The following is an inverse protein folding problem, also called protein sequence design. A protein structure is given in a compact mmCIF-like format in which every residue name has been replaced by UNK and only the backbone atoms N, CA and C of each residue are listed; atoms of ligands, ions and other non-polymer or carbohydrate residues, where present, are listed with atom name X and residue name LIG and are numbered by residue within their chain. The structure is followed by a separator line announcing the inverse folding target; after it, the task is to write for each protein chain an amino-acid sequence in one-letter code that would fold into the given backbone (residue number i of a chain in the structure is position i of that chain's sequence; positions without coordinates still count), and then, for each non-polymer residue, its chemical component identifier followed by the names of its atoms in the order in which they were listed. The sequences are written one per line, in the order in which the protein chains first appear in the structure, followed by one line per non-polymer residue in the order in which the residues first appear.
data_IF_490457488172
#
_entry.id   IF_490457488172
#
_cell.length_a   1.000
_cell.length_b   1.000
_cell.length_c   1.000
_cell.angle_alpha   90.00
_cell.angle_beta   90.00
_cell.angle_gamma   90.00
#
_symmetry.space_group_name_H-M   'P 1'
#
loop_
_entity.id
_entity.type
_entity.pdbx_description
1 polymer ?
#
# COMPACT_ATOMS: atom_id res chain seq x y z
N UNK A 1 -16.98 -15.15 -19.00
CA UNK A 1 -16.09 -14.86 -17.60
C UNK A 1 -14.69 -13.70 -18.20
N UNK A 2 -14.95 -12.83 -17.33
CA UNK A 2 -14.09 -11.51 -17.79
C UNK A 2 -12.12 -12.42 -17.83
N UNK A 3 -11.77 -11.75 -18.71
CA UNK A 3 -10.32 -12.71 -18.96
C UNK A 3 -9.75 -11.95 -17.71
N UNK A 4 -9.87 -11.07 -16.99
CA UNK A 4 -8.77 -10.49 -15.83
C UNK A 4 -9.10 -10.96 -14.28
N UNK A 5 -10.74 -11.60 -14.16
CA UNK A 5 -10.62 -11.96 -12.68
C UNK A 5 -9.94 -13.51 -11.95
N UNK A 6 -9.53 -13.01 -11.23
CA UNK A 6 -9.68 -11.84 -10.37
C UNK A 6 -8.48 -10.74 -10.24
N UNK A 7 -8.79 -10.07 -10.05
CA UNK A 7 -8.24 -8.67 -10.34
C UNK A 7 -7.60 -7.77 -8.75
N UNK A 8 -6.09 -7.81 -8.34
CA UNK A 8 -5.67 -6.99 -7.19
C UNK A 8 -5.16 -5.26 -7.82
N UNK A 9 -5.46 -4.34 -8.02
CA UNK A 9 -5.26 -3.61 -8.30
C UNK A 9 -4.58 -2.09 -7.29
N UNK A 10 -3.47 -2.06 -7.47
CA UNK A 10 -2.33 -1.38 -6.10
C UNK A 10 -1.99 0.05 -6.66
N UNK A 11 -2.46 1.03 -6.07
CA UNK A 11 -2.48 2.67 -6.29
C UNK A 11 -1.68 2.74 -4.98
N UNK A 12 -0.12 3.17 -4.96
CA UNK A 12 0.78 4.05 -4.50
C UNK A 12 0.52 4.75 -4.52
N UNK A 13 0.71 5.80 -2.81
CA UNK A 13 0.43 7.31 -2.71
C UNK A 13 -0.12 8.12 -4.03
N UNK A 14 -1.50 8.13 -3.56
CA UNK A 14 -2.41 8.37 -3.84
C UNK A 14 -2.32 9.86 -4.11
N UNK A 15 -2.17 10.57 -2.45
CA UNK A 15 -2.12 12.00 -2.47
C UNK A 15 -1.40 12.62 -3.61
N UNK A 16 -0.39 11.57 -3.91
CA UNK A 16 0.17 12.48 -5.04
C UNK A 16 -0.52 12.55 -6.85
N UNK A 17 -1.45 12.02 -6.43
CA UNK A 17 -2.93 12.39 -7.84
C UNK A 17 -3.87 12.98 -7.19
N UNK A 18 -3.71 13.75 -6.13
CA UNK A 18 -4.13 14.84 -5.67
C UNK A 18 -3.95 15.86 -6.49
N UNK A 19 -4.26 17.24 -6.48
CA UNK A 19 -4.19 18.53 -7.25
C UNK A 19 -2.87 19.10 -6.96
N UNK A 20 -2.03 18.98 -7.72
CA UNK A 20 -0.58 20.11 -8.36
C UNK A 20 -1.81 21.08 -9.03
N UNK A 21 -1.40 22.21 -7.97
CA UNK A 21 -2.03 23.76 -8.60
C UNK A 21 -1.83 24.14 -10.00
N UNK A 22 -2.99 23.38 -10.65
CA UNK A 22 -3.20 23.65 -12.18
C UNK A 22 -4.52 22.61 -12.33
N UNK A 23 -5.33 23.34 -13.38
CA UNK A 23 -6.41 22.74 -13.50
C UNK A 23 -7.19 21.70 -13.79
N UNK A 24 -6.14 20.86 -14.01
CA UNK A 24 -6.23 19.39 -14.91
C UNK A 24 -5.95 17.97 -14.13
N UNK A 25 -5.15 18.14 -12.77
CA UNK A 25 -5.30 16.86 -12.29
C UNK A 25 -6.30 16.16 -11.84
N UNK A 26 -7.47 17.14 -11.03
CA UNK A 26 -8.14 16.47 -9.94
C UNK A 26 -9.30 15.09 -11.60
N UNK A 27 -8.99 15.88 -12.93
CA UNK A 27 -10.01 14.91 -13.22
C UNK A 27 -9.27 13.51 -13.85
N UNK A 28 -7.66 13.22 -13.88
CA UNK A 28 -7.48 12.34 -14.29
C UNK A 28 -7.74 10.75 -12.69
N UNK A 29 -7.93 10.91 -11.72
CA UNK A 29 -7.97 10.54 -10.14
C UNK A 29 -9.70 9.85 -10.57
N UNK A 30 -10.01 10.83 -10.64
CA UNK A 30 -11.64 10.62 -10.55
C UNK A 30 -12.16 9.83 -11.99
N UNK A 31 -11.86 10.09 -12.95
CA UNK A 31 -12.01 9.18 -13.89
C UNK A 31 -11.93 7.93 -13.66
N UNK A 32 -9.63 8.03 -13.70
CA UNK A 32 -9.47 6.24 -13.33
C UNK A 32 -10.55 5.55 -12.30
N UNK A 33 -11.36 6.13 -10.84
CA UNK A 33 -11.97 5.25 -9.73
C UNK A 33 -13.29 5.14 -10.66
N UNK A 34 -13.93 6.16 -11.67
CA UNK A 34 -15.31 5.57 -12.74
C UNK A 34 -14.98 4.56 -13.38
N UNK A 35 -13.70 4.42 -14.05
CA UNK A 35 -13.58 3.51 -14.63
C UNK A 35 -13.36 1.73 -13.85
N UNK A 36 -13.00 1.93 -12.47
CA UNK A 36 -12.87 0.77 -11.62
C UNK A 36 -14.39 0.70 -11.06
N UNK A 37 -15.35 1.82 -10.77
CA UNK A 37 -16.89 1.08 -10.48
C UNK A 37 -17.36 0.81 -11.51
N UNK A 38 -17.27 1.44 -12.87
CA UNK A 38 -17.74 0.50 -14.08
C UNK A 38 -17.20 -1.05 -14.17
N UNK A 39 -15.88 -1.38 -13.91
CA UNK A 39 -14.80 -2.67 -13.95
C UNK A 39 -15.47 -3.54 -13.27
N UNK A 40 -15.99 -3.41 -11.86
CA UNK A 40 -16.51 -4.06 -10.89
C UNK A 40 -17.80 -5.15 -11.18
N UNK A 41 -18.60 -3.65 -11.78
CA UNK A 41 -19.96 -4.53 -12.07
C UNK A 41 -19.64 -5.62 -13.94
N UNK A 42 -18.72 -5.21 -14.48
CA UNK A 42 -18.21 -5.97 -15.73
C UNK A 42 -17.22 -7.18 -15.84
N UNK A 43 -16.33 -7.05 -14.67
CA UNK A 43 -15.03 -7.84 -15.06
C UNK A 43 -15.24 -8.81 -13.92
N UNK A 44 -15.54 -8.67 -12.77
CA UNK A 44 -15.86 -9.99 -11.92
C UNK A 44 -15.30 -9.55 -10.45
N UNK A 45 -14.62 -9.89 -9.13
CA UNK A 45 -13.80 -9.40 -8.26
C UNK A 45 -13.11 -8.45 -8.39
N UNK A 46 -12.94 -7.29 -8.43
CA UNK A 46 -11.55 -6.37 -8.35
C UNK A 46 -11.65 -5.84 -7.41
N UNK A 47 -10.39 -6.04 -6.33
CA UNK A 47 -9.54 -5.56 -5.32
C UNK A 47 -9.11 -4.53 -5.58
N UNK A 48 -9.20 -3.16 -4.88
CA UNK A 48 -8.43 -2.22 -5.04
C UNK A 48 -7.64 -1.24 -3.41
N UNK A 49 -6.25 -1.47 -3.70
CA UNK A 49 -5.92 -0.97 -2.01
C UNK A 49 -4.81 0.34 -3.12
N UNK A 50 -5.11 1.28 -1.78
CA UNK A 50 -4.83 2.42 -2.53
C UNK A 50 -3.57 2.52 -0.55
N UNK A 51 -2.15 2.91 -1.31
CA UNK A 51 -1.44 3.45 -0.20
C UNK A 51 -1.15 4.85 -0.25
N UNK A 52 -1.22 5.77 1.14
CA UNK A 52 -0.64 7.07 1.65
C UNK A 52 0.14 7.08 2.83
N UNK A 53 0.61 8.31 2.54
CA UNK A 53 1.51 8.71 3.49
C UNK A 53 0.74 9.68 4.40
N UNK A 54 0.12 10.30 4.47
CA UNK A 54 -0.67 11.38 4.95
C UNK A 54 -2.67 11.49 4.35
N UNK A 55 -3.64 10.40 5.12
CA UNK A 55 -4.85 10.44 4.88
C UNK A 55 -5.71 11.56 4.69
N UNK A 56 -5.08 13.06 5.21
CA UNK A 56 -5.64 14.21 5.14
C UNK A 56 -5.73 14.77 3.66
N UNK A 57 -4.04 14.34 2.81
CA UNK A 57 -3.90 14.76 1.97
C UNK A 57 -4.92 14.16 0.36
N UNK A 58 -5.42 13.01 0.72
CA UNK A 58 -5.87 12.32 0.11
C UNK A 58 -7.19 12.88 -0.64
N UNK A 59 -7.44 12.90 -1.86
CA UNK A 59 -8.59 14.00 -2.76
C UNK A 59 -10.00 13.09 -1.88
N UNK A 60 -10.46 14.19 -1.65
CA UNK A 60 -12.01 13.31 -0.80
C UNK A 60 -13.26 12.84 -2.07
N UNK A 61 -12.94 12.53 -3.41
CA UNK A 61 -12.85 11.71 -3.96
C UNK A 61 -12.77 10.56 -4.08
N UNK A 62 -12.23 10.04 -3.85
CA UNK A 62 -11.43 8.67 -3.29
C UNK A 62 -12.29 8.03 -2.15
N UNK A 63 -12.43 9.47 -1.45
CA UNK A 63 -13.34 9.11 -0.07
C UNK A 63 -14.50 8.62 0.35
N UNK A 64 -15.41 9.84 -0.82
CA UNK A 64 -16.95 9.74 -0.28
C UNK A 64 -17.57 9.12 -1.10
N UNK A 65 -17.11 8.38 -2.47
CA UNK A 65 -17.66 7.68 -3.37
C UNK A 65 -18.37 6.39 -2.96
N UNK A 66 -17.89 5.85 -1.07
CA UNK A 66 -18.57 4.80 -1.05
C UNK A 66 -17.04 3.22 -1.47
N UNK A 67 -16.12 3.78 -2.34
CA UNK A 67 -15.49 2.94 -2.76
C UNK A 67 -14.16 2.56 -1.88
N UNK A 68 -13.69 3.53 -1.13
CA UNK A 68 -13.26 2.57 0.40
C UNK A 68 -14.19 2.41 1.19
N UNK A 69 -14.07 0.81 1.23
CA UNK A 69 -14.87 0.08 2.02
C UNK A 69 -13.64 -0.06 3.32
N UNK A 70 -12.76 0.37 3.57
CA UNK A 70 -11.72 -0.21 4.90
C UNK A 70 -10.56 0.75 4.82
N UNK A 71 -10.48 0.86 6.04
CA UNK A 71 -9.08 1.70 5.89
C UNK A 71 -8.13 0.74 6.85
N UNK A 72 -7.05 1.01 6.37
CA UNK A 72 -6.15 -0.07 7.38
C UNK A 72 -4.57 0.79 7.97
N UNK A 73 -5.20 1.37 9.07
CA UNK A 73 -3.75 2.34 9.64
C UNK A 73 -2.72 1.62 10.06
N UNK A 74 -1.36 1.67 9.65
CA UNK A 74 -0.27 1.49 10.26
C UNK A 74 0.43 1.81 11.16
N UNK A 75 0.32 1.41 12.25
CA UNK A 75 0.99 2.01 13.39
C UNK A 75 2.68 1.71 13.57
N UNK A 76 3.53 2.70 13.82
CA UNK A 76 5.03 2.72 14.20
C UNK A 76 5.48 0.92 14.72
N UNK A 77 6.08 0.59 14.07
CA UNK A 77 6.23 -0.75 15.30
C UNK A 77 6.61 -0.85 16.35
N UNK A 78 5.93 -1.43 17.51
CA UNK A 78 6.26 -1.77 19.17
C UNK A 78 7.85 -2.83 18.70
N UNK A 79 8.09 -2.73 20.01
CA UNK A 79 9.34 -3.46 20.62
C UNK A 79 9.25 -4.69 19.57
N UNK A 80 8.32 -5.88 19.85
CA UNK A 80 7.97 -6.55 19.32
C UNK A 80 7.65 -6.97 18.32
N UNK A 81 7.45 -5.94 17.08
CA UNK A 81 7.52 -6.08 15.90
C UNK A 81 8.68 -5.39 15.31
N UNK A 82 9.13 -4.71 15.96
CA UNK A 82 10.75 -4.47 15.51
C UNK A 82 11.62 -5.30 15.48
N UNK A 83 11.37 -6.20 16.57
CA UNK A 83 12.42 -7.68 16.69
C UNK A 83 11.96 -8.09 15.80
N UNK A 84 11.00 -8.37 15.46
CA UNK A 84 10.32 -9.49 14.02
C UNK A 84 11.02 -8.89 12.82
N UNK A 85 10.52 -7.60 12.68
CA UNK A 85 11.12 -7.05 11.12
C UNK A 85 12.47 -7.34 11.27
N UNK A 86 13.30 -6.90 12.35
CA UNK A 86 14.71 -7.33 12.39
C UNK A 86 15.27 -8.65 12.17
N UNK A 87 14.68 -9.46 12.90
CA UNK A 87 14.62 -11.49 12.36
C UNK A 87 14.24 -11.25 10.86
N UNK A 88 13.08 -11.00 10.19
CA UNK A 88 12.84 -11.61 9.09
C UNK A 88 13.92 -10.41 8.19
N UNK A 89 14.66 -9.54 8.42
CA UNK A 89 15.66 -9.04 7.53
C UNK A 89 17.21 -9.95 7.93
N UNK A 90 17.19 -10.21 9.29
CA UNK A 90 18.84 -11.26 9.14
C UNK A 90 18.39 -12.88 8.52
N UNK A 91 17.39 -13.36 8.34
CA UNK A 91 16.81 -14.75 7.85
C UNK A 91 16.95 -14.47 6.22
N UNK A 92 16.77 -13.48 5.54
CA UNK A 92 17.14 -12.90 4.38
C UNK A 92 18.64 -12.64 3.56
N UNK A 93 19.10 -12.16 5.19
CA UNK A 93 20.25 -11.49 4.70
C UNK A 93 21.16 -12.83 4.58
N UNK A 94 21.29 -14.15 5.44
CA UNK A 94 21.72 -15.11 5.74
C UNK A 94 21.51 -16.34 4.57
N UNK A 95 20.07 -15.80 3.83
CA UNK A 95 20.16 -16.77 2.51
C UNK A 95 20.86 -16.39 1.53
N UNK A 96 20.65 -15.22 1.58
CA UNK A 96 21.47 -14.38 -0.12
C UNK A 96 22.83 -14.15 0.08
N UNK A 97 23.88 -14.02 1.43
CA UNK A 97 25.11 -13.82 1.86
C UNK A 97 26.00 -14.78 2.56
N UNK A 98 25.41 -16.29 2.96
CA UNK A 98 25.31 -16.97 4.38
C UNK A 98 26.09 -17.05 5.37
N UNK A 99 25.80 -17.57 6.17
CA UNK A 99 25.57 -17.73 8.00
C UNK A 99 26.44 -16.49 8.53
N UNK A 100 27.89 -16.56 8.11
CA UNK A 100 29.05 -16.15 8.59
C UNK A 100 28.68 -14.42 8.52
N UNK A 101 28.43 -13.82 7.54
CA UNK A 101 27.64 -12.58 7.07
C UNK A 101 26.98 -11.59 8.11
N UNK A 102 26.12 -12.93 8.96
CA UNK A 102 25.56 -11.86 9.86
C UNK A 102 25.33 -12.24 11.43
N UNK A 103 26.72 -13.31 11.92
CA UNK A 103 26.92 -14.08 12.94
C UNK A 103 27.34 -13.01 13.85
N UNK A 104 27.84 -11.78 13.83
CA UNK A 104 27.86 -10.46 14.60
C UNK A 104 26.41 -9.52 14.58
N UNK A 105 25.45 -9.88 14.49
CA UNK A 105 24.31 -9.30 14.58
C UNK A 105 23.95 -9.11 16.03
N UNK A 106 23.81 -8.01 16.53
CA UNK A 106 22.85 -8.42 18.03
C UNK A 106 21.60 -7.42 17.47
N UNK A 107 20.31 -8.77 17.44
CA UNK A 107 19.24 -8.44 16.97
C UNK A 107 18.21 -7.86 18.21
N UNK A 108 18.83 -8.06 19.83
CA UNK A 108 17.83 -7.44 20.28
C UNK A 108 18.29 -6.23 21.28
N UNK A 109 19.75 -5.54 20.42
CA UNK A 109 20.49 -4.53 20.91
C UNK A 109 19.78 -3.58 20.07
N UNK A 110 19.69 -3.72 18.58
CA UNK A 110 18.93 -3.08 17.21
C UNK A 110 17.39 -2.71 17.26
N UNK A 111 16.74 -3.63 18.08
CA UNK A 111 15.25 -3.61 17.95
C UNK A 111 14.81 -2.20 19.54
N UNK A 112 15.75 -2.31 19.99
CA UNK A 112 15.34 -1.23 20.97
C UNK A 112 14.80 0.27 20.99
#
# INVERSE_FOLDING_TARGET
ASLLAPTLVVIEHVEGAGPTRGTDAPLALAQFLTALDLADDALGPVVTVFTTGEVAAVDASVRAGGRLHSVVELPLPDLRARRAILDALVDAATTALGPDAVDDIDVAALAR
#
